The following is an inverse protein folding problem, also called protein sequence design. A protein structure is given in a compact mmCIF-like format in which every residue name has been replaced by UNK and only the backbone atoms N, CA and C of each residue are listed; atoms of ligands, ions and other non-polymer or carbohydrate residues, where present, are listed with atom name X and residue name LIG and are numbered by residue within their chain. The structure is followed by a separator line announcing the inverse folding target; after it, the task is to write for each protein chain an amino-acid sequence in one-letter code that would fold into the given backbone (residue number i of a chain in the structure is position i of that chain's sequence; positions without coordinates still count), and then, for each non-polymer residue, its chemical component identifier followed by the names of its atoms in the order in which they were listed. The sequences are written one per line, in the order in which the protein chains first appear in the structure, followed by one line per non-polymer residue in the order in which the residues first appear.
data_IF_178965033111
#
_entry.id   IF_178965033111
#
_cell.length_a   1.000
_cell.length_b   1.000
_cell.length_c   1.000
_cell.angle_alpha   90.00
_cell.angle_beta   90.00
_cell.angle_gamma   90.00
#
_symmetry.space_group_name_H-M   'P 1'
#
loop_
_entity.id
_entity.type
_entity.pdbx_description
1 polymer ?
#
# COMPACT_ATOMS: atom_id res chain seq x y z
N UNK A 1 -20.66 -2.38 22.41
CA UNK A 1 -20.17 -3.44 20.96
C UNK A 1 -21.39 -3.02 20.13
N UNK A 2 -20.38 -2.82 19.06
CA UNK A 2 -21.16 -2.40 17.62
C UNK A 2 -21.99 -3.33 17.88
N UNK A 3 -22.86 -2.97 17.11
CA UNK A 3 -23.55 -3.82 16.03
C UNK A 3 -22.99 -4.35 14.89
N UNK A 4 -24.29 -5.50 14.10
CA UNK A 4 -23.56 -5.95 12.90
C UNK A 4 -23.50 -5.15 11.95
N UNK A 5 -24.23 -4.17 12.04
CA UNK A 5 -24.69 -3.16 10.38
C UNK A 5 -23.36 -2.37 10.75
N UNK A 6 -22.93 -1.73 12.35
CA UNK A 6 -21.62 -1.29 12.37
C UNK A 6 -20.28 -1.40 12.20
N UNK A 7 -20.21 -3.02 12.32
CA UNK A 7 -19.48 -3.73 11.97
C UNK A 7 -19.06 -3.43 10.48
N UNK A 8 -20.22 -3.90 9.97
CA UNK A 8 -19.96 -4.43 8.36
C UNK A 8 -19.41 -2.81 7.29
N UNK A 9 -20.37 -1.46 8.03
CA UNK A 9 -20.13 0.10 7.75
C UNK A 9 -18.21 -0.14 7.89
N UNK A 10 -17.82 -0.37 9.20
CA UNK A 10 -16.48 -0.54 9.06
C UNK A 10 -15.47 -1.30 8.52
N UNK A 11 -16.06 -2.43 8.29
CA UNK A 11 -15.41 -3.42 6.98
C UNK A 11 -15.51 -2.46 5.50
N UNK A 12 -16.26 -1.90 5.33
CA UNK A 12 -16.40 -0.87 3.94
C UNK A 12 -15.75 -0.14 3.74
N UNK A 13 -15.63 0.86 5.21
CA UNK A 13 -14.45 1.76 5.11
C UNK A 13 -12.93 1.23 4.96
N UNK A 14 -12.45 -0.08 5.19
CA UNK A 14 -11.00 -0.58 5.95
C UNK A 14 -11.16 -0.86 4.35
N UNK A 15 -11.99 -1.38 3.48
CA UNK A 15 -11.70 -2.31 2.25
C UNK A 15 -11.51 -0.78 1.26
N UNK A 16 -12.09 -0.14 1.47
CA UNK A 16 -12.18 1.78 0.26
C UNK A 16 -11.05 2.17 0.91
N UNK A 17 -10.68 2.20 2.27
CA UNK A 17 -8.89 2.71 2.17
C UNK A 17 -7.66 1.56 1.68
N UNK A 18 -8.15 0.66 1.96
CA UNK A 18 -7.18 -0.70 1.27
C UNK A 18 -6.97 0.10 -0.41
N UNK A 19 -8.32 -0.29 -0.78
CA UNK A 19 -8.25 0.06 -2.55
C UNK A 19 -7.39 1.23 -2.85
N UNK A 20 -7.86 2.50 -2.33
CA UNK A 20 -6.91 3.64 -2.44
C UNK A 20 -5.76 3.26 -2.45
N UNK A 21 -4.96 2.99 -0.72
CA UNK A 21 -3.66 2.39 -1.04
C UNK A 21 -2.86 1.76 -2.12
N UNK A 22 -3.39 0.50 -2.51
CA UNK A 22 -3.08 -0.37 -3.46
C UNK A 22 -3.35 0.70 -4.52
N UNK A 23 -4.14 1.43 -5.19
CA UNK A 23 -3.92 2.27 -6.50
C UNK A 23 -3.08 3.11 -6.55
N UNK A 24 -2.51 3.78 -5.36
CA UNK A 24 -1.78 4.78 -4.96
C UNK A 24 -0.41 4.28 -5.65
N UNK A 25 -0.29 2.79 -5.19
CA UNK A 25 1.29 1.91 -5.11
C UNK A 25 1.55 1.63 -6.18
N UNK A 26 0.26 1.06 -6.97
CA UNK A 26 0.47 1.03 -8.54
C UNK A 26 0.56 2.13 -8.98
N UNK A 27 0.24 3.60 -8.75
CA UNK A 27 0.62 4.15 -9.51
C UNK A 27 2.13 4.83 -9.75
N UNK A 28 2.45 4.74 -8.43
CA UNK A 28 3.89 4.88 -7.85
C UNK A 28 4.72 3.73 -8.45
N UNK A 29 4.31 2.49 -8.49
CA UNK A 29 5.40 1.48 -9.00
C UNK A 29 5.07 1.48 -11.02
N UNK A 30 4.21 2.11 -11.31
CA UNK A 30 4.16 2.38 -12.67
C UNK A 30 5.49 3.49 -13.36
N UNK A 31 5.54 4.64 -12.35
CA UNK A 31 6.04 6.12 -12.70
C UNK A 31 7.51 5.47 -12.65
N UNK A 32 7.80 4.19 -11.52
CA UNK A 32 9.11 3.70 -11.32
C UNK A 32 9.70 3.42 -11.87
N UNK A 33 8.90 2.53 -12.87
CA UNK A 33 9.35 0.87 -13.86
C UNK A 33 9.40 1.29 -15.15
N UNK A 34 9.12 2.74 -15.51
CA UNK A 34 8.99 3.00 -17.16
C UNK A 34 10.45 3.52 -17.86
N UNK A 35 10.43 2.71 -18.56
CA UNK A 35 11.84 2.63 -19.37
C UNK A 35 13.02 4.15 -18.93
N UNK A 36 13.95 3.55 -18.58
CA UNK A 36 14.76 4.51 -18.12
C UNK A 36 15.02 4.95 -16.36
N UNK A 37 13.79 4.54 -16.08
CA UNK A 37 13.66 4.99 -14.95
C UNK A 37 14.53 3.46 -13.60
N UNK A 38 14.84 3.94 -12.33
CA UNK A 38 15.72 2.67 -11.69
C UNK A 38 14.56 1.57 -10.95
N UNK A 39 13.34 2.13 -11.35
CA UNK A 39 12.54 1.61 -10.59
C UNK A 39 11.90 1.05 -8.83
N UNK A 40 11.90 -0.01 -7.90
CA UNK A 40 11.50 0.38 -7.04
C UNK A 40 12.84 0.30 -5.60
N UNK A 41 14.17 -0.25 -6.47
CA UNK A 41 15.28 -0.67 -5.75
C UNK A 41 16.44 -0.43 -6.88
N UNK A 42 16.39 0.38 -7.77
CA UNK A 42 17.56 -0.32 -8.67
C UNK A 42 18.41 1.17 -8.00
N UNK A 43 19.94 1.38 -8.93
CA UNK A 43 20.69 2.17 -8.40
C UNK A 43 20.42 3.33 -8.83
N UNK A 44 20.76 4.38 -7.94
CA UNK A 44 20.32 5.47 -8.14
C UNK A 44 21.73 6.53 -8.98
N UNK A 45 22.44 5.72 -8.91
CA UNK A 45 23.91 6.41 -9.56
C UNK A 45 24.34 5.18 -10.73
N UNK A 46 25.50 5.73 -11.64
CA UNK A 46 26.29 4.77 -12.17
C UNK A 46 27.63 3.83 -11.73
N UNK A 47 28.37 3.80 -12.37
CA UNK A 47 29.40 2.73 -11.90
C UNK A 47 30.49 3.94 -11.43
N UNK A 48 30.40 4.99 -11.79
CA UNK A 48 31.56 6.18 -11.25
C UNK A 48 30.82 7.06 -10.10
N UNK A 49 29.80 6.39 -9.58
CA UNK A 49 29.47 7.04 -8.74
C UNK A 49 28.52 8.51 -9.09
N UNK A 50 28.24 8.54 -10.24
CA UNK A 50 27.31 10.28 -10.96
C UNK A 50 26.21 9.41 -10.91
N UNK A 51 25.24 10.39 -11.03
CA UNK A 51 23.56 10.55 -11.05
C UNK A 51 23.41 9.94 -12.34
N UNK A 52 22.38 9.36 -12.09
CA UNK A 52 21.67 8.52 -13.22
C UNK A 52 21.31 9.91 -14.34
N UNK A 53 21.73 10.30 -15.92
CA UNK A 53 20.99 11.00 -16.31
C UNK A 53 19.50 11.18 -16.91
N UNK A 54 18.64 12.01 -16.85
CA UNK A 54 17.18 12.18 -16.87
C UNK A 54 16.25 11.81 -15.91
N UNK A 55 16.86 11.44 -14.84
CA UNK A 55 15.99 10.79 -13.44
C UNK A 55 15.94 12.01 -12.43
N UNK A 56 14.83 12.44 -12.42
CA UNK A 56 14.84 13.32 -11.01
C UNK A 56 15.32 12.44 -9.74
N UNK A 57 16.45 12.44 -9.29
CA UNK A 57 16.66 11.68 -7.56
C UNK A 57 15.71 11.93 -6.70
N UNK A 58 15.32 13.18 -6.83
CA UNK A 58 14.40 13.84 -5.61
C UNK A 58 13.14 13.12 -5.58
N UNK A 59 12.50 13.14 -6.89
CA UNK A 59 11.11 12.29 -6.98
C UNK A 59 11.23 10.87 -6.85
N UNK A 60 12.04 10.79 -7.28
CA UNK A 60 12.11 8.79 -6.78
C UNK A 60 12.56 8.79 -5.91
N UNK A 61 13.30 9.14 -4.61
CA UNK A 61 13.55 9.46 -3.24
C UNK A 61 12.23 9.55 -2.53
N UNK A 62 11.20 10.32 -2.94
CA UNK A 62 9.50 10.26 -2.31
C UNK A 62 9.32 9.53 -2.62
N UNK A 63 9.27 8.96 -3.95
CA UNK A 63 8.06 8.06 -4.71
C UNK A 63 8.43 6.22 -3.43
N UNK A 64 9.65 6.15 -3.85
CA UNK A 64 10.32 4.90 -2.65
C UNK A 64 9.94 4.85 -1.55
N UNK A 65 10.06 6.48 -0.99
CA UNK A 65 9.39 6.71 0.85
C UNK A 65 8.31 6.32 1.06
N UNK A 66 7.21 7.52 -0.16
CA UNK A 66 5.87 6.52 0.35
C UNK A 66 5.32 5.26 -0.27
N UNK A 67 6.10 4.95 -1.44
CA UNK A 67 5.49 3.16 -1.63
C UNK A 67 5.94 2.51 -0.49
N UNK A 68 7.17 2.51 0.56
CA UNK A 68 7.34 1.79 1.68
C UNK A 68 6.09 2.18 2.88
N UNK A 69 6.01 3.48 2.72
CA UNK A 69 4.83 3.74 3.83
C UNK A 69 3.38 3.33 3.61
N UNK A 70 3.34 3.17 2.30
CA UNK A 70 2.01 3.02 2.03
C UNK A 70 1.62 1.07 1.77
N UNK A 71 2.66 0.59 1.38
CA UNK A 71 3.37 -0.70 1.89
C UNK A 71 2.78 -1.31 3.52
N UNK A 72 3.55 -0.75 4.49
CA UNK A 72 3.56 -0.94 5.69
C UNK A 72 2.12 -0.46 6.30
N UNK A 73 1.19 0.82 5.80
CA UNK A 73 0.04 0.88 5.77
C UNK A 73 -0.97 0.05 5.48
N UNK A 74 -0.96 -0.33 4.45
CA UNK A 74 -1.26 -1.55 3.63
C UNK A 74 -1.36 -3.05 4.30
N UNK A 75 -0.32 -3.41 4.74
CA UNK A 75 -0.57 -4.47 5.93
C UNK A 75 -1.12 -4.27 7.11
N UNK A 76 -1.40 -3.37 7.33
CA UNK A 76 -1.86 -2.79 8.98
C UNK A 76 -3.31 -2.91 9.04
N UNK A 77 -3.79 -2.31 7.52
CA UNK A 77 -4.98 -2.28 7.38
C UNK A 77 -5.74 -3.89 7.02
N UNK A 78 -4.80 -4.73 6.33
CA UNK A 78 -5.06 -6.04 6.11
C UNK A 78 -5.24 -7.10 7.17
N UNK A 79 -4.33 -6.48 8.36
CA UNK A 79 -4.40 -7.38 9.56
C UNK A 79 -5.86 -6.80 10.58
N UNK A 80 -6.29 -5.28 10.52
CA UNK A 80 -7.32 -4.98 10.77
C UNK A 80 -8.52 -5.65 10.40
N UNK A 81 -8.69 -6.08 8.76
CA UNK A 81 -9.52 -6.49 8.33
C UNK A 81 -9.88 -7.71 8.84
N UNK A 82 -8.72 -8.17 8.86
CA UNK A 82 -8.72 -9.97 8.94
C UNK A 82 -9.65 -10.20 9.96
N UNK A 83 -8.72 -9.18 11.62
CA UNK A 83 -9.45 -9.10 12.51
C UNK A 83 -11.16 -8.99 12.82
N UNK A 84 -11.43 -8.09 12.08
CA UNK A 84 -12.76 -7.69 12.07
C UNK A 84 -13.81 -8.44 11.18
N UNK A 85 -13.15 -9.10 9.78
CA UNK A 85 -13.54 -10.23 9.86
C UNK A 85 -14.20 -11.56 10.59
N UNK A 86 -12.90 -12.14 11.53
CA UNK A 86 -13.31 -12.93 12.32
C UNK A 86 -14.12 -13.02 13.77
N UNK A 87 -14.67 -11.48 13.60
CA UNK A 87 -15.23 -10.66 15.27
C UNK A 87 -16.48 -10.84 14.36
N UNK A 88 -17.23 -10.42 13.53
CA UNK A 88 -18.38 -10.50 12.48
C UNK A 88 -18.91 -11.80 12.60
N UNK A 89 -17.79 -12.58 11.63
CA UNK A 89 -18.36 -14.22 12.09
C UNK A 89 -18.96 -14.71 12.77
N UNK A 90 -17.96 -14.31 14.35
CA UNK A 90 -18.50 -15.01 15.56
C UNK A 90 -20.08 -14.61 15.59
N UNK A 91 -20.02 -13.31 15.56
CA UNK A 91 -21.02 -11.95 16.45
C UNK A 91 -22.37 -12.86 15.47
N UNK A 92 -22.30 -13.25 14.05
CA UNK A 92 -23.25 -13.41 13.15
C UNK A 92 -23.42 -15.07 13.45
N UNK A 93 -22.99 -15.77 14.20
CA UNK A 93 -23.19 -17.17 14.51
C UNK A 93 -22.51 -17.89 13.76
N UNK A 94 -21.56 -17.48 12.76
CA UNK A 94 -20.78 -18.69 11.96
C UNK A 94 -19.77 -19.21 12.77
N UNK A 95 -19.76 -20.89 12.83
CA UNK A 95 -19.06 -21.55 13.43
C UNK A 95 -18.79 -22.61 12.47
N UNK A 96 -17.47 -23.07 12.76
CA UNK A 96 -17.36 -24.54 11.53
C UNK A 96 -17.04 -25.66 13.01
#
# INVERSE_FOLDING_TARGET
MASIDESKEKLKELYATREEMEKEMAEIAQRLTEPGMPGLRGALVDREGFPIPGVDLYQVRGDRGRYATLRNDHAEVTKELEKRLSELHLQAGVTK
#
